data_IF_108184609515
#
_entry.id   IF_108184609515
#
_cell.length_a   1.000
_cell.length_b   1.000
_cell.length_c   1.000
_cell.angle_alpha   90.00
_cell.angle_beta   90.00
_cell.angle_gamma   90.00
#
_symmetry.space_group_name_H-M   'P 1'
#
loop_
_entity.id
_entity.type
_entity.pdbx_description
1 polymer ?
#
# COMPACT_ATOMS: atom_id res chain seq x y z
N UNK A 1 31.67 -7.03 -10.05
CA UNK A 1 31.74 -6.85 -8.11
C UNK A 1 31.55 -5.43 -7.85
N UNK A 2 31.42 -4.76 -7.55
CA UNK A 2 31.87 -3.51 -6.25
C UNK A 2 31.05 -2.10 -7.28
N UNK A 3 30.56 -2.46 -7.87
CA UNK A 3 29.66 -1.30 -8.53
C UNK A 3 28.22 -0.70 -7.27
N UNK A 4 28.15 0.35 -7.01
CA UNK A 4 26.85 1.28 -6.39
C UNK A 4 26.36 2.19 -6.67
N UNK A 5 25.17 2.02 -6.56
CA UNK A 5 24.17 3.34 -6.40
C UNK A 5 24.64 4.66 -5.75
N UNK A 6 25.31 5.49 -6.15
CA UNK A 6 25.21 6.48 -5.35
C UNK A 6 24.54 7.83 -5.76
N UNK A 7 24.20 8.84 -4.78
CA UNK A 7 23.22 10.22 -5.30
C UNK A 7 24.43 11.34 -4.17
N UNK A 8 24.93 12.51 -4.78
CA UNK A 8 25.89 13.34 -4.48
C UNK A 8 26.79 12.90 -3.64
N UNK A 9 27.51 11.81 -4.27
CA UNK A 9 28.76 10.87 -4.12
C UNK A 9 28.49 10.17 -2.56
N UNK A 10 27.00 9.40 -2.23
CA UNK A 10 26.87 8.94 -0.85
C UNK A 10 26.38 7.87 -1.70
N UNK A 11 25.99 6.66 -1.08
CA UNK A 11 25.48 5.75 -1.46
C UNK A 11 24.07 5.91 -1.26
N UNK A 12 23.01 5.52 -1.90
CA UNK A 12 21.59 5.65 -2.11
C UNK A 12 21.08 4.59 -1.20
N UNK A 13 19.99 4.32 -0.63
CA UNK A 13 19.07 4.12 0.18
C UNK A 13 18.46 2.62 -1.08
N UNK A 14 18.99 1.87 -1.24
CA UNK A 14 18.13 0.82 -2.57
C UNK A 14 17.05 0.42 -2.34
N UNK A 15 16.00 0.92 -1.84
CA UNK A 15 14.69 0.78 -1.67
C UNK A 15 14.15 -0.18 -2.52
N UNK A 16 13.40 -1.11 -2.02
CA UNK A 16 12.82 -2.36 -2.86
C UNK A 16 11.55 -2.87 -2.84
N UNK A 17 10.67 -2.99 -3.71
CA UNK A 17 9.14 -4.04 -3.00
C UNK A 17 8.62 -4.95 -3.82
N UNK A 18 8.39 -5.77 -3.83
CA UNK A 18 7.43 -7.10 -4.67
C UNK A 18 6.92 -6.34 -6.23
N UNK A 19 5.84 -5.71 -6.08
CA UNK A 19 5.36 -5.37 -7.10
C UNK A 19 4.66 -3.67 -6.41
N UNK A 20 4.52 -2.60 -7.06
CA UNK A 20 3.98 -1.88 -7.37
C UNK A 20 2.29 -1.50 -7.41
N UNK A 21 2.14 -2.66 -8.51
CA UNK A 21 0.35 -2.26 -8.88
C UNK A 21 0.51 -1.01 -10.39
N UNK A 22 1.59 -0.87 -10.64
CA UNK A 22 1.28 -0.42 -12.21
C UNK A 22 2.35 1.44 -11.89
N UNK A 23 2.68 1.72 -10.45
CA UNK A 23 3.25 2.88 -10.72
C UNK A 23 3.71 2.99 -8.96
N UNK A 24 4.88 3.26 -8.47
CA UNK A 24 5.70 3.27 -7.65
C UNK A 24 5.24 4.58 -6.99
N UNK A 25 5.98 4.69 -5.79
CA UNK A 25 5.42 5.58 -4.65
C UNK A 25 6.86 6.83 -4.39
N UNK A 26 6.85 8.07 -3.43
CA UNK A 26 7.75 8.72 -3.24
C UNK A 26 8.09 8.19 -1.59
N UNK A 27 9.20 8.47 -1.57
CA UNK A 27 9.60 8.12 0.22
C UNK A 27 8.75 8.85 0.98
N UNK A 28 8.49 10.12 0.54
CA UNK A 28 7.63 11.44 1.25
C UNK A 28 6.16 10.92 1.46
N UNK A 29 5.70 10.47 0.04
CA UNK A 29 3.98 9.74 0.30
C UNK A 29 3.74 8.59 1.37
N UNK A 30 4.63 7.85 1.28
CA UNK A 30 4.65 6.65 2.45
C UNK A 30 5.23 6.52 3.86
N UNK A 31 6.50 7.76 3.78
CA UNK A 31 7.16 7.65 5.02
C UNK A 31 7.57 8.66 5.99
N UNK A 32 6.69 10.06 4.88
CA UNK A 32 7.30 11.86 5.22
C UNK A 32 8.59 11.81 5.27
N UNK A 33 9.33 11.40 4.57
CA UNK A 33 10.83 11.19 3.92
C UNK A 33 11.33 12.59 2.86
N UNK A 34 11.93 13.70 3.28
CA UNK A 34 12.02 14.48 2.13
C UNK A 34 13.99 14.30 1.95
N UNK A 35 14.31 13.42 2.25
CA UNK A 35 15.68 12.92 2.57
C UNK A 35 16.40 12.30 1.38
N UNK A 36 15.25 11.83 0.61
CA UNK A 36 15.36 10.89 -0.50
C UNK A 36 15.08 10.98 -2.04
N UNK A 37 15.34 12.14 -2.76
CA UNK A 37 14.81 13.28 -3.64
C UNK A 37 15.08 12.37 -4.85
N UNK A 38 15.58 11.32 -4.92
CA UNK A 38 16.09 10.00 -5.81
C UNK A 38 15.14 9.19 -5.82
N UNK A 39 14.17 8.80 -4.85
CA UNK A 39 13.19 7.92 -4.63
C UNK A 39 11.70 8.46 -5.14
N UNK A 40 11.62 8.81 -6.22
CA UNK A 40 10.51 9.27 -7.03
C UNK A 40 9.83 8.10 -7.36
N UNK A 41 8.12 8.74 -7.84
CA UNK A 41 7.01 8.25 -8.12
C UNK A 41 7.39 7.70 -9.88
N UNK A 42 7.58 6.84 -9.79
CA UNK A 42 7.61 5.89 -11.57
C UNK A 42 6.63 5.58 -11.92
N UNK A 43 6.25 5.55 -13.59
CA UNK A 43 4.82 4.56 -14.15
C UNK A 43 5.80 3.17 -14.18
N UNK A 44 5.44 2.09 -14.05
CA UNK A 44 6.06 1.14 -13.76
C UNK A 44 5.23 0.22 -15.47
N UNK A 45 5.37 0.85 -16.83
CA UNK A 45 4.98 0.60 -17.81
C UNK A 45 5.79 0.82 -19.36
N UNK A 46 5.87 0.04 -20.05
CA UNK A 46 6.40 0.06 -21.29
C UNK A 46 4.43 0.28 -22.61
N UNK A 47 4.74 1.44 -23.32
CA UNK A 47 3.80 1.85 -23.84
C UNK A 47 2.44 1.23 -23.11
N UNK A 48 1.47 0.10 -22.97
CA UNK A 48 0.67 0.50 -22.71
C UNK A 48 0.29 -1.13 -21.88
N UNK A 49 1.43 -1.98 -21.87
CA UNK A 49 1.87 -2.95 -20.65
C UNK A 49 2.10 -2.30 -19.66
N UNK A 50 1.66 -2.86 -18.31
CA UNK A 50 1.98 -2.69 -16.99
C UNK A 50 2.94 -3.78 -16.66
N UNK A 51 4.08 -3.29 -16.59
CA UNK A 51 5.19 -4.51 -16.22
C UNK A 51 5.20 -5.29 -15.20
N UNK A 52 4.62 -4.76 -13.75
CA UNK A 52 4.42 -5.79 -13.07
C UNK A 52 3.12 -6.52 -13.37
N UNK A 53 2.31 -6.39 -13.98
CA UNK A 53 0.96 -6.89 -14.37
C UNK A 53 0.58 -8.51 -14.46
N UNK A 54 2.44 -8.80 -14.56
CA UNK A 54 2.33 -10.49 -14.39
C UNK A 54 2.27 -11.27 -13.08
N UNK A 55 2.92 -10.38 -11.93
CA UNK A 55 3.14 -10.53 -10.63
C UNK A 55 1.78 -11.46 -9.66
N UNK A 56 2.08 -12.38 -8.96
CA UNK A 56 1.24 -12.81 -8.10
C UNK A 56 0.33 -12.09 -7.38
N UNK A 57 1.00 -10.91 -6.50
CA UNK A 57 0.13 -10.02 -6.18
C UNK A 57 -0.13 -8.40 -6.97
N UNK A 58 -0.60 -8.53 -8.08
CA UNK A 58 -0.94 -7.23 -9.30
C UNK A 58 -1.96 -7.43 -8.92
N UNK A 59 -3.15 -8.09 -8.78
CA UNK A 59 -4.40 -7.51 -8.31
C UNK A 59 -4.56 -8.82 -7.27
N UNK A 60 -5.66 -8.27 -6.17
CA UNK A 60 -6.04 -9.18 -4.96
C UNK A 60 -7.20 -8.40 -4.50
N UNK A 61 -7.86 -9.30 -3.90
CA UNK A 61 -9.10 -9.18 -3.04
C UNK A 61 -9.11 -9.53 -1.92
N UNK A 62 -9.39 -9.35 -1.16
CA UNK A 62 -9.44 -9.30 0.83
C UNK A 62 -10.59 -9.63 1.04
N UNK A 63 -11.85 -10.56 1.58
CA UNK A 63 -12.68 -10.38 2.48
C UNK A 63 -12.75 -10.31 4.06
N UNK A 64 -13.35 -10.04 5.01
CA UNK A 64 -13.19 -9.71 6.10
C UNK A 64 -14.02 -9.62 6.90
N UNK A 65 -14.64 -10.62 7.84
CA UNK A 65 -16.10 -10.38 8.10
C UNK A 65 -16.47 -8.95 8.94
N UNK A 66 -17.80 -8.32 8.75
CA UNK A 66 -17.74 -7.41 9.64
C UNK A 66 -17.61 -7.48 10.92
N UNK A 67 -18.28 -8.64 11.76
CA UNK A 67 -17.95 -9.14 13.21
C UNK A 67 -16.38 -9.02 13.42
N UNK A 68 -15.40 -9.65 12.48
CA UNK A 68 -13.96 -9.56 12.74
C UNK A 68 -13.05 -8.64 12.99
N UNK A 69 -13.40 -7.15 11.67
CA UNK A 69 -13.68 -6.37 11.57
C UNK A 69 -13.89 -5.16 12.50
N UNK A 70 -15.40 -5.18 13.20
CA UNK A 70 -15.21 -4.70 14.17
C UNK A 70 -14.54 -4.89 15.67
N UNK A 71 -14.28 -6.16 15.20
CA UNK A 71 -13.48 -6.77 16.90
C UNK A 71 -12.31 -5.95 16.75
N UNK A 72 -11.89 -6.20 15.59
CA UNK A 72 -10.54 -5.75 15.63
C UNK A 72 -10.32 -4.27 15.60
N UNK A 73 -11.20 -3.35 15.29
CA UNK A 73 -11.27 -2.13 15.54
C UNK A 73 -11.78 -1.80 17.12
N UNK A 74 -12.19 -2.18 17.48
CA UNK A 74 -12.80 -2.16 19.18
C UNK A 74 -11.55 -2.55 20.41
N UNK A 75 -10.59 -3.12 19.21
CA UNK A 75 -9.44 -4.10 20.36
C UNK A 75 -7.96 -3.18 20.04
N UNK A 76 -8.09 -2.38 19.14
CA UNK A 76 -6.98 -1.37 18.48
C UNK A 76 -7.46 0.03 18.13
N UNK A 77 -8.36 0.35 18.30
CA UNK A 77 -8.48 2.04 17.29
C UNK A 77 -9.77 2.46 18.09
N UNK A 78 -10.68 2.05 18.15
CA UNK A 78 -11.84 2.90 19.17
C UNK A 78 -11.94 2.13 20.52
N UNK A 79 -12.63 2.98 21.25
CA UNK A 79 -13.27 2.78 22.69
C UNK A 79 -14.29 1.31 22.57
N UNK A 80 -14.49 0.89 23.59
CA UNK A 80 -15.04 -0.32 24.12
C UNK A 80 -16.99 0.09 23.93
N UNK A 81 -16.91 1.65 24.26
CA UNK A 81 -18.58 2.14 23.82
C UNK A 81 -18.33 2.35 22.86
N UNK A 82 -17.76 2.93 22.33
CA UNK A 82 -17.83 3.00 20.23
C UNK A 82 -18.14 2.27 19.34
N UNK A 83 -19.54 2.81 18.81
CA UNK A 83 -19.75 1.88 17.74
C UNK A 83 -19.52 2.19 16.22
N UNK A 84 -19.00 1.70 15.65
CA UNK A 84 -18.45 1.43 14.13
C UNK A 84 -19.58 1.65 13.29
N UNK A 85 -19.42 2.83 12.84
CA UNK A 85 -20.39 3.25 11.76
C UNK A 85 -20.23 2.91 10.08
N UNK A 86 -18.58 3.82 9.84
CA UNK A 86 -18.20 3.58 8.37
C UNK A 86 -16.66 3.99 7.75
N UNK A 87 -16.19 3.99 6.86
CA UNK A 87 -15.05 4.57 6.76
C UNK A 87 -15.74 5.50 5.65
N UNK A 88 -14.62 6.35 5.60
CA UNK A 88 -14.81 7.66 4.88
C UNK A 88 -13.69 8.65 4.92
N UNK A 89 -13.91 9.52 4.12
CA UNK A 89 -12.86 10.28 3.26
C UNK A 89 -11.46 9.48 2.98
N UNK A 90 -11.51 9.04 2.19
CA UNK A 90 -10.29 8.00 1.83
C UNK A 90 -9.54 9.01 0.35
N UNK A 91 -8.15 9.56 1.18
CA UNK A 91 -7.65 10.26 0.54
C UNK A 91 -6.38 9.60 0.23
N UNK A 92 -6.22 9.34 -1.80
CA UNK A 92 -4.94 8.69 -1.86
C UNK A 92 -4.16 9.66 -2.84
N UNK A 93 -2.54 9.13 -2.52
CA UNK A 93 -1.35 9.51 -2.84
C UNK A 93 -1.47 9.51 -4.79
N UNK A 94 -0.42 9.91 -5.48
CA UNK A 94 -0.54 10.57 -6.63
C UNK A 94 0.07 9.06 -7.35
N UNK A 95 0.19 8.49 -6.47
CA UNK A 95 0.46 6.71 -7.09
C UNK A 95 -0.68 5.57 -6.74
N UNK A 96 -1.58 6.74 -6.47
CA UNK A 96 -2.87 5.72 -6.40
C UNK A 96 -2.83 4.47 -4.83
N UNK A 97 -2.09 5.09 -3.68
CA UNK A 97 -2.21 4.71 -2.32
C UNK A 97 -2.97 5.02 -1.11
N UNK A 98 -3.88 4.58 -0.52
CA UNK A 98 -4.31 5.38 0.71
C UNK A 98 -3.30 6.02 1.51
N UNK A 99 -3.07 7.35 1.34
CA UNK A 99 -2.82 8.19 2.38
C UNK A 99 -3.18 7.98 3.46
N UNK A 100 -4.16 8.39 3.72
CA UNK A 100 -5.18 8.73 5.10
C UNK A 100 -6.73 8.21 4.82
N UNK A 101 -7.87 7.88 5.77
CA UNK A 101 -9.15 8.04 5.62
C UNK A 101 -9.49 8.07 7.22
N UNK A 102 -10.63 8.25 7.00
CA UNK A 102 -11.61 8.60 8.46
C UNK A 102 -12.21 6.88 8.73
N UNK A 103 -12.03 6.46 10.18
CA UNK A 103 -12.96 5.68 10.66
C UNK A 103 -13.93 6.53 11.51
N UNK A 104 -15.46 6.07 11.08
CA UNK A 104 -16.80 7.03 12.07
C UNK A 104 -16.71 6.15 12.70
N UNK A 105 -17.29 6.47 14.09
CA UNK A 105 -17.90 6.17 15.29
C UNK A 105 -19.63 7.17 15.71
N UNK A 106 -20.08 5.79 16.04
CA UNK A 106 -20.95 7.06 16.72
C UNK A 106 -21.12 8.51 17.71
N UNK A 107 -19.53 8.05 18.15
CA UNK A 107 -19.32 9.45 18.94
C UNK A 107 -17.81 10.39 18.60
N UNK A 108 -17.02 9.97 17.06
CA UNK A 108 -15.95 10.93 16.69
C UNK A 108 -15.61 9.98 15.63
N UNK A 109 -14.62 10.96 14.88
CA UNK A 109 -14.06 10.61 13.89
C UNK A 109 -12.55 10.42 13.74
N UNK A 110 -11.82 9.19 13.74
CA UNK A 110 -10.51 9.11 13.57
C UNK A 110 -9.59 8.59 12.44
N UNK A 111 -9.09 10.03 12.02
CA UNK A 111 -7.94 10.26 11.06
C UNK A 111 -6.90 8.57 11.45
N UNK A 112 -7.14 8.49 10.30
CA UNK A 112 -5.83 7.08 9.82
C UNK A 112 -4.73 7.25 9.00
N UNK A 113 -3.54 7.02 8.96
CA UNK A 113 -2.70 7.18 7.72
C UNK A 113 -2.78 5.49 7.35
N UNK A 114 -2.75 5.55 6.00
CA UNK A 114 -2.87 4.37 5.36
C UNK A 114 -1.59 3.16 5.43
N UNK A 115 -0.58 3.89 6.28
CA UNK A 115 0.79 2.59 6.32
C UNK A 115 0.00 1.79 7.66
N UNK A 116 -0.50 3.18 8.92
CA UNK A 116 -0.70 2.77 10.23
C UNK A 116 -1.47 1.93 10.27
N UNK A 117 -2.46 1.73 9.30
CA UNK A 117 -3.40 0.84 8.96
C UNK A 117 -3.26 -0.33 8.60
N UNK A 118 -2.43 -0.39 7.60
CA UNK A 118 -1.92 -1.64 7.06
C UNK A 118 -0.84 -2.34 8.25
N UNK A 119 -0.44 -1.62 8.65
CA UNK A 119 0.41 -2.38 9.82
C UNK A 119 -0.20 -2.59 11.19
N UNK A 120 -1.47 -2.16 11.39
CA UNK A 120 -2.52 -2.50 12.31
C UNK A 120 -3.24 -4.04 12.01
N UNK A 121 -3.83 -3.79 10.56
CA UNK A 121 -4.22 -5.20 9.84
C UNK A 121 -3.19 -6.37 9.72
N UNK A 122 -1.72 -6.13 9.60
CA UNK A 122 -1.06 -6.87 9.67
C UNK A 122 -0.37 -7.80 10.39
N UNK A 123 -0.78 -6.93 11.90
CA UNK A 123 -0.16 -7.50 13.15
C UNK A 123 -1.71 -8.11 13.53
N UNK A 124 -2.80 -8.07 13.07
CA UNK A 124 -4.07 -8.55 13.91
C UNK A 124 -4.61 -9.93 13.37
N UNK A 125 -4.19 -9.48 11.91
CA UNK A 125 -4.95 -10.38 10.96
C UNK A 125 -3.74 -11.23 9.95
N UNK A 126 -3.05 -10.93 9.98
CA UNK A 126 -1.55 -11.52 9.22
C UNK A 126 -1.22 -10.27 8.11
N UNK A 127 -0.05 -10.50 8.16
CA UNK A 127 0.37 -9.62 6.49
C UNK A 127 -0.18 -9.88 5.14
N UNK A 128 -0.72 -10.79 5.08
CA UNK A 128 -1.24 -11.20 3.80
C UNK A 128 -2.99 -10.71 3.39
N UNK A 129 -3.34 -10.48 4.88
CA UNK A 129 -4.18 -9.61 5.09
C UNK A 129 -4.84 -8.85 4.03
N UNK A 130 -3.91 -8.03 4.17
CA UNK A 130 -3.89 -6.57 2.84
C UNK A 130 -2.68 -6.30 2.59
N UNK A 131 -2.19 -6.22 1.16
CA UNK A 131 -0.51 -6.70 0.44
C UNK A 131 -0.14 -5.72 0.55
N UNK A 132 -0.80 -4.14 0.21
CA UNK A 132 -0.09 -3.28 0.04
C UNK A 132 -1.35 -2.06 0.45
N UNK A 133 -0.64 -0.96 0.74
CA UNK A 133 -1.80 0.40 1.15
C UNK A 133 -2.43 0.73 -0.50
N UNK A 134 -2.48 0.11 -1.91
CA UNK A 134 -2.78 0.46 -3.01
C UNK A 134 -4.22 -0.16 -3.20
N UNK A 135 -5.18 -0.10 -2.66
CA UNK A 135 -6.44 -0.52 -2.10
C UNK A 135 -7.94 0.33 -2.30
N UNK A 136 -8.60 -0.29 -2.61
CA UNK A 136 -10.22 0.23 -2.15
C UNK A 136 -11.16 -0.83 -1.59
N UNK A 137 -11.63 -0.09 -0.68
CA UNK A 137 -12.53 -0.39 0.55
C UNK A 137 -14.13 -0.08 0.05
N UNK A 138 -14.75 -1.26 0.21
CA UNK A 138 -16.06 -1.03 0.36
C UNK A 138 -16.64 -2.62 1.51
N UNK A 139 -17.61 -2.33 1.62
CA UNK A 139 -18.70 -2.99 2.84
C UNK A 139 -20.07 -3.51 2.54
N UNK A 140 -20.57 -4.34 2.68
CA UNK A 140 -22.23 -4.70 2.33
C UNK A 140 -22.08 -5.80 3.83
N UNK A 141 -23.11 -6.34 4.26
CA UNK A 141 -23.92 -6.49 5.58
C UNK A 141 -22.94 -7.57 6.17
N UNK A 142 -22.17 -7.98 5.42
CA UNK A 142 -21.26 -9.49 5.73
C UNK A 142 -20.01 -9.17 5.76
N UNK A 143 -19.56 -8.61 4.97
CA UNK A 143 -18.00 -8.36 4.48
C UNK A 143 -17.63 -7.21 4.38
N UNK A 144 -16.69 -6.38 4.86
CA UNK A 144 -15.26 -5.67 4.58
C UNK A 144 -14.54 -6.26 3.68
N UNK A 145 -15.04 -5.66 2.36
CA UNK A 145 -14.18 -5.87 1.23
C UNK A 145 -12.79 -4.85 0.69
N UNK A 146 -11.34 -5.31 0.89
CA UNK A 146 -10.77 -4.33 0.42
C UNK A 146 -10.07 -5.38 -1.24
N UNK A 147 -10.16 -4.03 -2.02
CA UNK A 147 -9.91 -4.94 -3.18
C UNK A 147 -8.83 -3.84 -4.05
N UNK A 148 -7.57 -4.53 -4.02
CA UNK A 148 -5.94 -3.72 -3.95
C UNK A 148 -5.73 -4.36 -5.25
N UNK A 149 -4.01 -3.48 -5.47
CA UNK A 149 -3.48 -3.73 -6.01
C UNK A 149 -1.63 -3.94 -5.63
N UNK A 150 -0.78 -4.71 -6.50
CA UNK A 150 0.52 -4.51 -5.49
C UNK A 150 0.68 -5.41 -4.04
N UNK A 151 2.34 -5.48 -4.12
CA UNK A 151 2.45 -5.91 -2.49
C UNK A 151 3.40 -4.95 -2.12
N UNK A 152 3.50 -4.95 -0.84
CA UNK A 152 4.81 -4.14 -0.33
C UNK A 152 4.52 -2.80 -0.36
N UNK A 153 5.44 -1.83 0.18
CA UNK A 153 5.55 -0.41 0.20
C UNK A 153 5.29 0.50 -1.39
N UNK A 154 5.59 0.23 -1.99
CA UNK A 154 5.74 0.70 -3.39
C UNK A 154 6.83 1.58 -3.70
N UNK A 155 7.60 2.11 -2.87
CA UNK A 155 8.66 2.85 -3.01
C UNK A 155 9.90 2.22 -3.62
N UNK A 156 10.60 2.86 -4.65
CA UNK A 156 11.99 2.54 -4.95
C UNK A 156 11.65 1.53 -5.81
N UNK A 157 12.71 0.19 -6.29
CA UNK A 157 12.19 -0.96 -7.39
C UNK A 157 11.18 -1.48 -7.22
N UNK A 158 10.55 -1.61 -8.24
CA UNK A 158 9.48 -2.78 -8.36
C UNK A 158 10.39 -3.80 -8.79
N UNK A 159 10.40 -4.83 -7.92
CA UNK A 159 11.12 -6.48 -8.36
C UNK A 159 10.75 -7.05 -9.57
N UNK A 160 9.02 -6.90 -9.51
CA UNK A 160 8.31 -7.65 -10.69
C UNK A 160 8.15 -7.08 -11.79
N UNK A 161 8.32 -5.27 -11.97
CA UNK A 161 8.32 -4.50 -12.89
C UNK A 161 9.59 -4.78 -13.97
N UNK A 162 11.04 -5.03 -12.49
CA UNK A 162 12.38 -5.05 -13.02
C UNK A 162 12.66 -6.73 -13.36
N UNK A 163 12.34 -7.66 -13.11
CA UNK A 163 12.09 -8.53 -13.56
C UNK A 163 11.87 -9.13 -15.02
N UNK A 164 10.70 -8.29 -15.45
CA UNK A 164 9.79 -7.88 -16.80
C UNK A 164 10.77 -7.36 -18.12
N UNK A 165 11.47 -6.28 -17.20
CA UNK A 165 11.95 -5.27 -18.14
C UNK A 165 13.46 -6.04 -18.42
N UNK A 166 13.81 -6.85 -17.39
CA UNK A 166 15.25 -7.91 -17.87
C UNK A 166 14.88 -8.38 -18.76
N UNK A 167 13.69 -9.34 -19.16
CA UNK A 167 13.33 -9.97 -19.92
C UNK A 167 13.17 -9.05 -21.82
N UNK A 168 12.74 -8.30 -21.75
CA UNK A 168 12.92 -7.49 -23.16
C UNK A 168 14.08 -6.77 -23.29
N UNK A 169 14.95 -6.54 -22.43
CA UNK A 169 16.46 -6.04 -22.94
C UNK A 169 17.35 -7.57 -22.98
N UNK A 170 17.17 -8.50 -22.60
CA UNK A 170 18.30 -9.23 -22.95
C UNK A 170 18.07 -10.10 -24.28
N UNK A 171 17.32 -9.35 -24.91
CA UNK A 171 17.63 -9.73 -26.74
C UNK A 171 19.05 -9.73 -27.64
#
# INVERSE_FOLDING_TARGET
>A
RGMIITYNNKPIWAMYHSGCGGRTETARDVWNYDTMPYLKSVDDRIGKKVLCSGGWAYRWKTKISVKKFESFLRDRLIAKNEKFLKIDNLNYTEGGRVKNFDIVTDKRKINISGIDFYHLIGRYFGWMAIKSTAFNFNMDDKYVIFDGKGYGHGVGMCQAGANEMGKLTCL
#
